data_IF_778008933005
#
_entry.id   IF_778008933005
#
_cell.length_a   1.000
_cell.length_b   1.000
_cell.length_c   1.000
_cell.angle_alpha   90.00
_cell.angle_beta   90.00
_cell.angle_gamma   90.00
#
_symmetry.space_group_name_H-M   'P 1'
#
loop_
_entity.id
_entity.type
_entity.pdbx_description
1 polymer ?
#
# COMPACT_ATOMS: atom_id res chain seq x y z
N UNK A 1 -7.48 -28.00 47.30
CA UNK A 1 -7.36 -27.14 45.83
C UNK A 1 -5.71 -27.79 45.26
N UNK A 2 -6.89 -28.47 44.08
CA UNK A 2 -5.30 -27.99 42.82
C UNK A 2 -6.10 -26.82 41.98
N UNK A 3 -4.31 -25.81 41.96
CA UNK A 3 -4.35 -25.15 40.87
C UNK A 3 -4.31 -25.75 39.78
N UNK A 4 -5.13 -25.62 38.86
CA UNK A 4 -5.15 -25.88 37.44
C UNK A 4 -4.08 -24.99 36.78
N UNK A 5 -3.03 -24.85 36.57
CA UNK A 5 -2.18 -24.31 35.66
C UNK A 5 -2.44 -24.50 34.66
N UNK A 6 -3.43 -23.99 33.64
CA UNK A 6 -2.96 -23.35 32.39
C UNK A 6 -1.54 -23.84 31.64
N UNK A 7 -1.93 -24.88 30.86
CA UNK A 7 -0.51 -25.06 30.18
C UNK A 7 -0.60 -24.29 29.34
N UNK A 8 0.19 -23.60 29.40
CA UNK A 8 1.08 -22.47 28.17
C UNK A 8 0.87 -23.30 26.51
N UNK A 9 0.57 -22.43 25.66
CA UNK A 9 0.91 -23.44 24.30
C UNK A 9 2.41 -23.51 24.16
N UNK A 10 3.01 -24.70 24.06
CA UNK A 10 3.94 -24.75 23.56
C UNK A 10 5.17 -23.81 22.59
N UNK A 11 3.83 -22.98 21.98
CA UNK A 11 4.36 -21.86 21.45
C UNK A 11 4.44 -20.72 22.08
N UNK A 12 3.85 -20.21 23.02
CA UNK A 12 4.31 -19.07 24.14
C UNK A 12 5.56 -18.90 24.84
N UNK A 13 6.11 -20.77 25.08
CA UNK A 13 7.45 -20.62 25.53
C UNK A 13 8.78 -21.09 24.57
N UNK A 14 8.35 -20.42 23.56
CA UNK A 14 9.44 -20.42 22.20
C UNK A 14 10.19 -19.39 22.19
N UNK A 15 11.50 -19.05 22.07
CA UNK A 15 12.06 -18.10 22.49
C UNK A 15 12.10 -16.49 21.40
N UNK A 16 11.85 -15.38 21.33
CA UNK A 16 11.62 -14.37 20.53
C UNK A 16 12.66 -13.77 19.73
N UNK A 17 13.61 -14.83 19.71
CA UNK A 17 14.97 -14.73 19.32
C UNK A 17 15.02 -15.59 17.99
N UNK A 18 14.25 -16.72 18.13
CA UNK A 18 14.06 -17.32 17.13
C UNK A 18 13.45 -16.56 15.60
N UNK A 19 12.36 -15.90 16.03
CA UNK A 19 11.63 -14.62 15.21
C UNK A 19 12.63 -14.21 14.45
N UNK A 20 13.79 -13.56 14.81
CA UNK A 20 14.49 -12.73 14.32
C UNK A 20 15.27 -13.95 13.09
N UNK A 21 15.10 -15.46 13.21
CA UNK A 21 16.01 -15.90 12.28
C UNK A 21 14.69 -16.46 11.07
N UNK A 22 13.54 -16.35 11.37
CA UNK A 22 12.59 -16.73 10.18
C UNK A 22 12.13 -15.74 9.29
N UNK A 23 11.18 -14.69 10.44
CA UNK A 23 11.04 -13.34 9.57
C UNK A 23 11.29 -13.01 8.35
N UNK A 24 12.60 -12.75 8.55
CA UNK A 24 13.89 -12.12 7.41
C UNK A 24 13.38 -13.21 6.45
N UNK A 25 13.08 -14.48 6.54
CA UNK A 25 12.74 -15.91 5.20
C UNK A 25 11.69 -15.38 4.71
N UNK A 26 10.55 -14.69 5.34
CA UNK A 26 8.83 -14.55 5.25
C UNK A 26 9.04 -13.63 4.02
N UNK A 27 8.97 -13.86 2.64
CA UNK A 27 8.54 -12.67 1.93
C UNK A 27 7.31 -12.29 1.69
N UNK A 28 6.47 -13.14 2.12
CA UNK A 28 5.06 -12.67 1.97
C UNK A 28 4.81 -11.83 3.40
N UNK A 29 4.33 -10.56 3.21
CA UNK A 29 3.40 -10.03 4.12
C UNK A 29 2.22 -10.70 5.35
N UNK A 30 1.46 -11.31 4.43
CA UNK A 30 0.32 -11.81 5.18
C UNK A 30 1.28 -13.17 5.95
N UNK A 31 2.00 -13.79 6.01
CA UNK A 31 2.93 -14.51 6.78
C UNK A 31 3.53 -13.87 8.03
N UNK A 32 4.02 -12.82 7.65
CA UNK A 32 4.79 -12.42 8.39
C UNK A 32 3.58 -11.61 9.57
N UNK A 33 2.60 -11.49 9.43
CA UNK A 33 0.92 -10.92 9.70
C UNK A 33 0.67 -11.96 10.78
N UNK A 34 0.65 -13.21 10.08
CA UNK A 34 0.23 -14.57 11.01
C UNK A 34 1.16 -14.78 11.69
N UNK A 35 2.23 -14.47 11.77
CA UNK A 35 3.13 -15.22 12.77
C UNK A 35 3.13 -14.41 14.02
N UNK A 36 2.76 -12.93 13.97
CA UNK A 36 2.24 -12.27 15.10
C UNK A 36 0.93 -12.44 15.67
N UNK A 37 0.14 -13.29 14.77
CA UNK A 37 -1.65 -14.06 15.32
C UNK A 37 -1.21 -15.49 16.01
N UNK A 38 -0.24 -15.67 15.93
CA UNK A 38 0.30 -16.99 17.37
C UNK A 38 -0.28 -16.90 18.37
N UNK A 39 0.31 -16.11 19.09
CA UNK A 39 0.36 -16.07 20.51
C UNK A 39 0.62 -14.42 20.95
N UNK A 40 0.68 -13.81 22.48
CA UNK A 40 0.84 -12.94 22.54
C UNK A 40 2.07 -12.51 22.53
N UNK A 41 3.11 -13.41 23.20
CA UNK A 41 4.63 -13.40 22.73
C UNK A 41 5.22 -13.25 21.75
N UNK A 42 4.18 -14.08 20.64
CA UNK A 42 4.92 -14.13 19.29
C UNK A 42 4.69 -12.70 18.70
N UNK A 43 3.70 -12.18 18.98
CA UNK A 43 2.78 -10.71 18.58
C UNK A 43 4.24 -8.98 18.75
N UNK A 44 4.63 -9.69 20.38
CA UNK A 44 5.61 -8.54 20.54
C UNK A 44 6.72 -9.07 20.09
N UNK A 45 7.53 -10.05 20.39
CA UNK A 45 8.60 -10.51 19.77
C UNK A 45 9.01 -10.64 18.32
N UNK A 46 7.60 -10.60 17.13
CA UNK A 46 7.69 -10.00 16.01
C UNK A 46 7.81 -8.46 15.51
N UNK A 47 6.99 -7.73 16.52
CA UNK A 47 7.09 -6.37 16.34
C UNK A 47 8.48 -5.85 16.65
N UNK A 48 9.61 -6.29 17.38
CA UNK A 48 11.08 -6.11 17.86
C UNK A 48 11.54 -6.05 16.67
N UNK A 49 11.25 -6.83 15.60
CA UNK A 49 12.05 -7.54 14.63
C UNK A 49 11.38 -6.91 13.02
N UNK A 50 10.80 -6.37 13.33
CA UNK A 50 9.96 -5.75 12.14
C UNK A 50 10.44 -4.40 11.51
N UNK A 51 11.08 -3.35 11.77
CA UNK A 51 11.76 -2.62 11.69
C UNK A 51 13.11 -3.14 10.81
N UNK A 52 13.80 -4.01 11.02
CA UNK A 52 14.71 -4.99 10.40
C UNK A 52 14.72 -5.78 9.34
N UNK A 53 13.48 -6.09 9.36
CA UNK A 53 12.94 -7.10 8.08
C UNK A 53 13.29 -6.51 6.80
N UNK A 54 13.67 -7.47 5.72
CA UNK A 54 13.49 -6.62 4.38
C UNK A 54 12.18 -5.95 4.37
N UNK A 55 11.90 -5.47 3.11
CA UNK A 55 10.50 -5.10 2.43
C UNK A 55 9.89 -6.57 2.47
N UNK A 56 8.60 -6.81 2.40
CA UNK A 56 7.91 -7.68 1.57
C UNK A 56 7.91 -7.49 0.32
N UNK A 57 7.85 -8.88 -0.41
CA UNK A 57 6.83 -8.77 -1.40
C UNK A 57 5.64 -7.95 -2.08
N UNK A 58 5.93 -7.13 -3.02
CA UNK A 58 4.81 -6.28 -3.27
C UNK A 58 3.54 -7.21 -3.86
N UNK A 59 2.49 -6.89 -3.47
CA UNK A 59 1.15 -7.43 -3.85
C UNK A 59 0.90 -6.65 -5.14
N UNK A 60 0.22 -7.94 -6.14
CA UNK A 60 0.22 -7.30 -7.79
C UNK A 60 -1.29 -6.99 -8.15
N UNK A 61 -2.16 -6.03 -8.34
CA UNK A 61 -3.64 -5.21 -8.35
C UNK A 61 -3.81 -6.52 -9.29
N UNK A 62 -5.17 -7.03 -8.98
CA UNK A 62 -5.94 -7.11 -10.38
C UNK A 62 -7.04 -6.26 -11.10
N UNK A 63 -7.39 -5.56 -10.04
CA UNK A 63 -8.49 -4.71 -10.04
C UNK A 63 -9.85 -5.11 -9.38
N UNK A 64 -10.86 -4.41 -9.68
CA UNK A 64 -12.52 -4.58 -8.83
C UNK A 64 -11.80 -5.20 -7.29
N UNK A 65 -11.22 -4.55 -6.48
CA UNK A 65 -10.94 -4.63 -5.05
C UNK A 65 -9.69 -5.93 -4.88
N UNK A 66 -9.61 -6.49 -5.93
CA UNK A 66 -8.67 -7.80 -5.47
C UNK A 66 -6.87 -7.52 -5.47
N UNK A 67 -6.64 -8.40 -4.83
CA UNK A 67 -4.87 -8.18 -5.04
C UNK A 67 -4.61 -9.76 -5.23
N UNK A 68 -3.04 -10.17 -5.87
CA UNK A 68 -2.17 -11.01 -5.75
C UNK A 68 -0.97 -11.27 -5.19
N UNK A 69 -1.14 -12.56 -3.91
CA UNK A 69 0.29 -12.60 -3.02
C UNK A 69 0.80 -13.13 -4.26
N UNK A 70 1.86 -12.85 -4.53
CA UNK A 70 2.37 -13.64 -6.08
C UNK A 70 3.36 -15.01 -5.19
N UNK A 71 4.44 -14.89 -3.51
CA UNK A 71 4.67 -15.68 -2.65
C UNK A 71 3.77 -17.10 -2.54
N UNK A 72 2.51 -16.50 -2.39
CA UNK A 72 1.44 -17.80 -1.78
C UNK A 72 0.64 -18.26 -3.57
N UNK A 73 0.48 -17.50 -4.17
CA UNK A 73 0.06 -18.13 -5.47
C UNK A 73 -1.55 -17.96 -5.13
N UNK A 74 -2.00 -16.75 -4.06
CA UNK A 74 -3.21 -16.68 -3.57
C UNK A 74 -4.22 -14.92 -3.87
N UNK A 75 -5.25 -15.15 -4.41
CA UNK A 75 -5.92 -14.01 -4.70
C UNK A 75 -6.88 -13.99 -3.67
N UNK A 76 -6.91 -12.10 -3.26
CA UNK A 76 -7.22 -11.81 -1.88
C UNK A 76 -8.58 -10.59 -2.78
N UNK A 77 -9.35 -11.00 -2.05
CA UNK A 77 -10.59 -9.79 -2.14
C UNK A 77 -10.50 -8.59 -0.86
N UNK A 78 -10.34 -6.90 -1.60
CA UNK A 78 -10.57 -6.36 -0.32
C UNK A 78 -11.81 -6.12 0.82
N UNK A 79 -12.18 -7.06 1.58
CA UNK A 79 -13.21 -6.37 2.37
C UNK A 79 -12.87 -5.31 3.11
N UNK A 80 -13.18 -3.54 2.57
CA UNK A 80 -12.81 -2.42 3.11
C UNK A 80 -14.43 -2.29 3.22
N UNK A 81 -15.34 -1.42 4.43
CA UNK A 81 -16.28 -0.58 4.28
C UNK A 81 -16.57 0.49 4.14
N UNK A 82 -15.97 0.64 2.44
CA UNK A 82 -15.66 2.00 1.82
C UNK A 82 -17.24 1.95 1.11
N UNK A 83 -18.12 3.22 0.80
CA UNK A 83 -19.64 3.47 0.29
C UNK A 83 -19.37 3.27 -0.93
N UNK A 84 -18.33 2.88 -1.80
CA UNK A 84 -18.59 2.79 -3.60
C UNK A 84 -17.39 2.28 -4.03
N UNK A 85 -17.66 1.55 -5.39
CA UNK A 85 -16.39 0.47 -6.33
C UNK A 85 -15.53 1.22 -6.18
N UNK A 86 -14.04 0.53 -5.38
CA UNK A 86 -12.42 1.14 -5.52
C UNK A 86 -12.15 0.21 -6.13
N UNK A 87 -10.73 0.49 -6.87
CA UNK A 87 -10.10 -0.55 -7.96
C UNK A 87 -8.78 -0.39 -7.11
N UNK A 88 -8.37 -1.73 -7.34
CA UNK A 88 -6.96 -2.07 -6.58
C UNK A 88 -6.18 -1.63 -7.54
N UNK A 89 -5.05 -0.71 -7.45
CA UNK A 89 -4.09 0.14 -8.57
C UNK A 89 -2.76 -0.49 -8.40
N UNK A 90 -2.54 -1.10 -6.74
CA UNK A 90 -1.05 -1.89 -6.27
C UNK A 90 -0.93 -1.85 -5.06
N UNK A 91 0.25 -2.42 -4.89
CA UNK A 91 0.75 -2.32 -3.62
C UNK A 91 2.37 -1.06 -3.50
N UNK A 92 1.85 -0.46 -2.13
CA UNK A 92 2.90 0.71 -1.86
C UNK A 92 3.37 0.32 -0.43
N UNK A 93 4.76 -0.53 -0.31
CA UNK A 93 4.91 -1.13 0.83
C UNK A 93 4.45 -2.12 1.03
N UNK A 94 3.64 -2.07 2.57
CA UNK A 94 2.58 -3.27 3.38
C UNK A 94 1.11 -2.59 2.87
N UNK A 95 0.74 -1.67 2.13
CA UNK A 95 -0.88 -0.56 1.90
C UNK A 95 -1.09 -1.05 0.44
N UNK A 96 -2.09 -1.51 0.60
CA UNK A 96 -2.63 -1.49 -0.82
C UNK A 96 -3.11 0.35 -1.77
N UNK A 97 -2.52 0.43 -2.58
CA UNK A 97 -3.26 1.87 -3.30
C UNK A 97 -4.70 1.53 -3.83
N UNK A 98 -5.68 2.42 -3.73
CA UNK A 98 -7.11 2.19 -4.32
C UNK A 98 -7.33 3.37 -4.72
N UNK A 99 -7.87 3.53 -6.10
CA UNK A 99 -8.46 4.59 -6.77
C UNK A 99 -9.95 4.53 -6.70
N UNK A 100 -10.62 5.86 -6.10
CA UNK A 100 -12.53 5.46 -6.76
C UNK A 100 -12.66 6.05 -7.98
N UNK A 101 -13.67 5.84 -9.23
CA UNK A 101 -14.13 6.11 -9.94
C UNK A 101 -14.22 7.83 -10.16
N UNK A 102 -15.26 7.93 -8.68
CA UNK A 102 -15.11 9.66 -9.10
C UNK A 102 -13.79 10.55 -8.37
N UNK A 103 -12.47 10.02 -8.73
CA UNK A 103 -11.33 10.82 -8.44
C UNK A 103 -10.89 10.48 -7.13
N UNK A 104 -11.26 9.72 -6.14
CA UNK A 104 -10.33 9.90 -5.17
C UNK A 104 -9.47 8.70 -4.30
N UNK A 105 -8.26 9.12 -3.99
CA UNK A 105 -7.30 8.13 -3.52
C UNK A 105 -6.72 8.10 -2.24
N UNK A 106 -6.46 7.03 -2.17
CA UNK A 106 -6.39 6.11 -0.75
C UNK A 106 -5.43 4.81 -0.49
N UNK A 107 -4.73 4.68 0.60
CA UNK A 107 -3.86 3.65 1.16
C UNK A 107 -4.57 3.20 2.16
N UNK A 108 -4.90 1.69 1.98
CA UNK A 108 -5.46 0.58 2.73
C UNK A 108 -4.37 -0.79 3.13
N UNK A 109 -4.79 -0.58 4.41
CA UNK A 109 -4.19 -1.56 5.18
C UNK A 109 -5.32 -2.55 4.88
N UNK A 110 -4.80 -4.19 4.12
CA UNK A 110 -5.67 -5.25 4.04
C UNK A 110 -6.25 -6.21 5.39
N UNK A 111 -4.96 -6.08 6.28
CA UNK A 111 -4.99 -6.84 7.77
C UNK A 111 -5.99 -6.18 8.70
N UNK A 112 -5.74 -4.72 8.65
CA UNK A 112 -6.29 -3.80 9.78
C UNK A 112 -7.88 -3.36 9.25
N UNK A 113 -7.78 -3.25 8.03
CA UNK A 113 -8.95 -2.23 7.40
C UNK A 113 -8.67 -0.77 7.31
N UNK A 114 -7.69 -0.36 7.99
CA UNK A 114 -7.64 0.82 8.19
C UNK A 114 -7.08 1.61 6.52
N UNK A 115 -7.87 2.88 6.79
CA UNK A 115 -7.90 3.33 4.63
C UNK A 115 -7.73 4.85 5.59
N UNK A 116 -6.68 5.13 4.57
CA UNK A 116 -5.88 6.61 4.81
C UNK A 116 -6.07 7.45 3.43
N UNK A 117 -6.78 8.67 2.96
CA UNK A 117 -7.24 9.14 2.32
C UNK A 117 -5.62 9.75 1.54
N UNK A 118 -5.73 9.96 0.10
CA UNK A 118 -4.62 10.73 -0.04
C UNK A 118 -5.37 11.85 -0.99
N UNK A 119 -5.51 12.99 -0.62
CA UNK A 119 -6.31 14.07 -1.02
C UNK A 119 -5.64 14.86 -2.05
N UNK A 120 -3.82 14.98 -1.82
CA UNK A 120 -3.20 15.47 -3.00
C UNK A 120 -3.06 14.80 -4.09
N UNK A 121 -2.92 13.75 -3.98
CA UNK A 121 -2.95 12.93 -5.54
C UNK A 121 -4.01 13.16 -6.00
N UNK A 122 -5.38 12.76 -5.26
CA UNK A 122 -6.78 12.73 -5.76
C UNK A 122 -7.07 14.11 -6.37
N UNK A 123 -6.57 15.47 -6.01
CA UNK A 123 -6.93 16.47 -6.17
C UNK A 123 -5.61 16.65 -7.73
N UNK A 124 -4.55 16.27 -7.72
CA UNK A 124 -3.63 16.15 -8.70
C UNK A 124 -4.11 15.74 -9.70
N UNK A 125 -4.42 14.50 -9.87
CA UNK A 125 -5.66 14.03 -11.10
C UNK A 125 -6.60 14.31 -11.66
N UNK A 126 -7.37 14.94 -10.43
CA UNK A 126 -9.02 15.57 -10.97
C UNK A 126 -8.18 17.14 -11.64
N UNK A 127 -7.21 17.52 -11.05
CA UNK A 127 -6.86 18.87 -12.24
C UNK A 127 -6.11 18.46 -13.23
N UNK A 128 -5.60 17.40 -14.25
CA UNK A 128 -5.07 16.34 -14.82
C UNK A 128 -5.69 16.51 -16.00
N UNK A 129 -6.87 15.59 -15.41
CA UNK A 129 -8.58 15.32 -15.92
C UNK A 129 -9.79 16.52 -15.93
N UNK A 130 -9.19 17.79 -15.53
CA UNK A 130 -9.58 18.97 -15.82
C UNK A 130 -9.93 19.40 -17.25
N UNK A 131 -8.65 19.33 -18.28
CA UNK A 131 -8.69 20.00 -19.09
C UNK A 131 -9.76 18.97 -20.20
N UNK A 132 -9.89 17.62 -19.59
CA UNK A 132 -10.26 16.53 -20.78
C UNK A 132 -12.31 16.60 -20.50
N UNK A 133 -12.91 17.04 -19.58
CA UNK A 133 -14.04 17.57 -19.17
C UNK A 133 -14.81 18.21 -19.89
N UNK A 134 -14.12 19.34 -20.79
CA UNK A 134 -14.40 20.06 -21.70
C UNK A 134 -13.66 19.75 -22.93
N UNK A 135 -13.60 18.95 -23.92
CA UNK A 135 -13.25 19.04 -24.67
C UNK A 135 -13.82 17.32 -25.39
N UNK A 136 -14.88 17.57 -26.19
CA UNK A 136 -15.37 16.14 -26.77
C UNK A 136 -14.47 15.40 -27.82
N UNK A 137 -13.64 16.43 -28.32
CA UNK A 137 -12.55 15.82 -29.44
C UNK A 137 -11.44 15.18 -28.43
N UNK A 138 -10.93 15.79 -27.10
CA UNK A 138 -9.76 15.43 -26.79
C UNK A 138 -9.80 13.97 -25.28
N UNK A 139 -9.48 13.06 -25.90
CA UNK A 139 -9.41 12.26 -24.22
C UNK A 139 -7.61 12.33 -23.85
N UNK A 140 -7.18 12.78 -22.86
CA UNK A 140 -6.73 12.24 -22.25
C UNK A 140 -6.38 10.78 -21.08
N UNK A 141 -5.76 9.82 -21.58
CA UNK A 141 -6.21 9.07 -20.07
C UNK A 141 -5.03 8.83 -19.68
N UNK A 142 -5.35 8.77 -18.13
CA UNK A 142 -4.82 9.69 -17.25
C UNK A 142 -4.48 8.28 -16.16
N UNK A 143 -3.27 7.36 -16.28
CA UNK A 143 -3.27 6.18 -15.47
C UNK A 143 -1.62 5.65 -14.87
N UNK A 144 -2.37 5.82 -13.51
CA UNK A 144 -1.03 5.44 -12.24
C UNK A 144 -0.83 4.16 -12.34
N UNK A 145 0.60 4.06 -12.70
CA UNK A 145 1.18 3.32 -13.30
C UNK A 145 2.14 2.37 -11.82
N UNK A 146 2.16 2.90 -11.05
CA UNK A 146 3.20 2.67 -9.87
C UNK A 146 3.07 3.58 -8.93
N UNK A 147 2.79 3.30 -7.66
CA UNK A 147 2.98 4.10 -6.30
C UNK A 147 4.33 3.27 -5.49
N UNK A 148 4.78 4.44 -4.80
CA UNK A 148 5.84 4.08 -3.94
C UNK A 148 5.97 4.86 -2.89
N UNK A 149 5.51 3.95 -1.67
CA UNK A 149 5.96 4.93 -0.41
C UNK A 149 7.06 4.45 0.20
N UNK A 150 7.56 5.62 1.39
CA UNK A 150 8.29 5.39 2.55
C UNK A 150 7.37 5.99 3.83
N UNK A 151 8.10 4.57 4.40
CA UNK A 151 7.52 5.63 6.05
C UNK A 151 8.31 5.46 6.87
N UNK A 152 8.40 6.27 7.33
CA UNK A 152 9.37 6.41 8.56
C UNK A 152 9.36 5.67 9.72
N UNK A 153 10.21 5.24 10.36
CA UNK A 153 10.34 4.60 11.32
C UNK A 153 9.13 4.71 12.49
N UNK A 154 8.63 3.96 13.60
CA UNK A 154 7.90 4.40 14.77
C UNK A 154 8.14 4.98 15.91
N UNK A 155 7.43 5.99 15.97
CA UNK A 155 8.23 7.44 16.83
C UNK A 155 9.10 8.39 15.71
N UNK A 156 9.56 8.46 14.80
CA UNK A 156 10.17 9.55 13.93
C UNK A 156 8.99 10.67 13.69
N UNK A 157 9.12 11.83 14.16
CA UNK A 157 8.37 13.00 13.77
C UNK A 157 8.24 13.12 12.11
N UNK A 158 9.58 12.26 11.05
CA UNK A 158 9.30 12.44 10.01
C UNK A 158 7.91 11.85 9.37
N UNK A 159 7.66 12.62 8.49
CA UNK A 159 6.12 12.63 7.84
C UNK A 159 6.24 11.28 6.47
N UNK A 160 5.52 9.88 6.02
CA UNK A 160 5.41 9.41 5.34
C UNK A 160 5.48 10.14 3.79
N UNK A 161 6.46 9.71 2.73
CA UNK A 161 6.68 10.15 1.59
C UNK A 161 6.16 9.25 0.75
N UNK A 162 5.37 9.54 -0.48
CA UNK A 162 4.40 8.92 -1.57
C UNK A 162 4.96 9.33 -2.05
N UNK A 163 5.67 8.70 -3.62
CA UNK A 163 5.71 8.68 -5.34
C UNK A 163 4.53 7.86 -5.89
N UNK A 164 4.06 8.85 -6.93
CA UNK A 164 3.16 8.11 -7.67
C UNK A 164 4.00 8.48 -9.29
N UNK A 165 3.68 6.84 -9.98
CA UNK A 165 4.47 7.26 -11.48
C UNK A 165 2.95 7.16 -12.04
N UNK A 166 2.83 8.60 -12.86
CA UNK A 166 1.26 8.58 -13.42
C UNK A 166 1.93 8.83 -15.22
N UNK A 167 1.49 7.77 -15.93
CA UNK A 167 1.26 8.13 -17.36
C UNK A 167 -0.15 8.90 -18.30
N UNK A 168 0.13 9.51 -18.83
CA UNK A 168 -0.99 10.12 -19.46
C UNK A 168 -1.00 10.31 -21.38
N UNK A 169 -1.94 9.84 -21.55
CA UNK A 169 -1.92 9.07 -23.02
C UNK A 169 -2.82 10.37 -23.48
N UNK A 170 -2.70 11.16 -24.07
CA UNK A 170 -3.53 12.02 -25.54
C UNK A 170 -3.91 11.47 -26.89
N UNK A 171 -5.23 11.57 -26.94
CA UNK A 171 -5.76 10.51 -28.28
C UNK A 171 -5.06 10.62 -29.31
N UNK A 172 -4.27 11.70 -30.33
CA UNK A 172 -3.95 12.29 -31.17
C UNK A 172 -2.37 12.57 -31.44
N UNK A 173 -1.73 12.10 -30.06
CA UNK A 173 -0.25 12.19 -29.64
C UNK A 173 0.44 10.82 -29.37
N UNK A 174 1.34 9.90 -30.17
CA UNK A 174 1.79 9.43 -29.81
C UNK A 174 3.31 9.50 -28.62
N UNK A 175 2.88 10.39 -28.44
CA UNK A 175 3.58 11.66 -27.29
C UNK A 175 2.98 10.41 -26.10
N UNK A 176 3.70 9.72 -25.46
CA UNK A 176 3.78 9.59 -23.64
C UNK A 176 3.77 10.33 -22.75
N UNK A 177 3.62 11.25 -21.89
CA UNK A 177 3.73 12.06 -20.71
C UNK A 177 3.88 11.07 -19.32
N UNK A 178 4.95 11.26 -18.77
CA UNK A 178 5.02 10.40 -18.00
C UNK A 178 5.38 10.97 -16.46
N UNK A 179 4.46 11.46 -15.76
CA UNK A 179 4.58 12.43 -14.36
C UNK A 179 5.10 11.79 -13.18
N UNK A 180 6.19 12.31 -12.08
CA UNK A 180 6.30 11.19 -11.21
C UNK A 180 5.98 12.86 -10.52
N UNK A 181 4.99 12.15 -9.10
CA UNK A 181 4.07 12.81 -8.38
C UNK A 181 4.82 12.84 -6.73
N UNK A 182 5.43 13.59 -5.83
CA UNK A 182 5.71 13.03 -4.56
C UNK A 182 4.96 13.80 -3.88
N UNK A 183 4.03 13.47 -2.79
CA UNK A 183 4.21 14.18 -1.55
C UNK A 183 4.01 13.81 -0.24
N UNK A 184 3.65 14.30 1.11
CA UNK A 184 3.75 13.94 2.22
C UNK A 184 2.24 13.30 2.79
N UNK A 185 2.67 12.21 3.35
CA UNK A 185 0.62 11.49 3.24
C UNK A 185 0.27 12.39 4.86
N UNK A 186 1.13 13.09 5.61
CA UNK A 186 0.66 13.62 6.75
C UNK A 186 -0.14 15.04 7.08
N UNK A 187 0.80 15.56 6.18
CA UNK A 187 0.54 17.21 5.55
C UNK A 187 -0.46 18.07 4.79
N UNK A 188 -0.78 17.24 3.87
CA UNK A 188 -1.46 17.88 2.61
C UNK A 188 -0.38 18.50 1.74
N UNK A 189 0.85 18.66 1.81
CA UNK A 189 1.84 19.02 0.94
C UNK A 189 2.64 18.51 -0.03
N UNK A 190 2.73 18.81 -0.95
CA UNK A 190 3.29 18.65 -1.96
C UNK A 190 4.62 19.26 -1.80
N UNK A 191 5.41 18.26 -2.33
CA UNK A 191 7.13 18.40 -2.13
C UNK A 191 8.22 18.28 -3.42
N UNK A 192 7.36 17.88 -4.41
CA UNK A 192 8.33 17.62 -5.60
C UNK A 192 7.09 17.18 -6.71
N UNK A 193 7.38 17.75 -7.96
CA UNK A 193 6.71 17.58 -9.16
C UNK A 193 7.54 17.66 -10.44
N UNK A 194 7.99 16.73 -10.96
CA UNK A 194 9.02 16.31 -12.38
C UNK A 194 8.08 15.62 -13.44
N UNK A 195 8.51 16.29 -14.24
CA UNK A 195 7.96 15.95 -15.56
C UNK A 195 8.53 15.33 -16.36
N UNK A 196 8.32 14.35 -16.82
CA UNK A 196 8.77 13.56 -17.57
C UNK A 196 8.46 13.39 -19.21
N UNK A 197 9.05 13.86 -20.43
CA UNK A 197 8.74 13.57 -22.11
C UNK A 197 9.03 12.35 -22.46
N UNK A 198 8.61 11.28 -22.99
CA UNK A 198 9.23 10.19 -23.46
C UNK A 198 9.23 10.57 -24.96
N UNK A 199 9.83 10.56 -25.96
CA UNK A 199 9.83 10.33 -26.86
C UNK A 199 9.50 9.06 -27.69
#
# INVERSE_FOLDING_TARGET
MASSKRASSAWSDLPSDLLGLFLPRLHSLADRVRVGAVCRPWRSGARLHYANLPPPMPWVALGDRAYLDVVNSSVHELNLDLPTEVDCRGSVDHMLFLTRYCGGCFLADPFSGAVHPVPDLAFFLKELTREEMFSITFRLSVSVRKVQAHWPAPGSAAAPVVAALIDNTENWRTSFRTTIFIFRAVTDTVIGRENYRTM
#
